data_IF_473029085256
#
_entry.id   IF_473029085256
#
_cell.length_a   1.000
_cell.length_b   1.000
_cell.length_c   1.000
_cell.angle_alpha   90.00
_cell.angle_beta   90.00
_cell.angle_gamma   90.00
#
_symmetry.space_group_name_H-M   'P 1'
#
loop_
_entity.id
_entity.type
_entity.pdbx_description
1 polymer ?
#
# COMPACT_ATOMS: atom_id res chain seq x y z
N UNK A 1 59.61 22.66 -83.44
CA UNK A 1 59.68 23.83 -82.54
C UNK A 1 58.36 23.82 -82.38
N UNK A 2 57.20 23.82 -81.39
CA UNK A 2 56.16 23.51 -81.21
C UNK A 2 56.13 24.37 -79.78
N UNK A 3 55.25 25.60 -79.91
CA UNK A 3 55.01 26.36 -78.83
C UNK A 3 54.39 25.92 -77.17
N UNK A 4 54.98 26.15 -76.32
CA UNK A 4 54.63 25.60 -74.91
C UNK A 4 53.36 26.39 -74.45
N UNK A 5 52.41 27.39 -75.16
CA UNK A 5 51.44 28.18 -74.95
C UNK A 5 49.98 27.12 -75.46
N UNK A 6 50.54 26.34 -76.24
CA UNK A 6 48.74 24.95 -76.49
C UNK A 6 48.51 24.13 -75.14
N UNK A 7 49.17 23.81 -74.79
CA UNK A 7 49.67 23.33 -73.41
C UNK A 7 48.45 23.75 -72.23
N UNK A 8 48.94 25.53 -72.12
CA UNK A 8 48.52 26.05 -70.71
C UNK A 8 46.73 26.44 -71.10
N UNK A 9 46.37 26.14 -72.50
CA UNK A 9 44.80 27.08 -72.93
C UNK A 9 44.00 25.74 -72.43
N UNK A 10 44.69 24.41 -73.31
CA UNK A 10 43.69 23.44 -73.23
C UNK A 10 43.27 22.93 -71.77
N UNK A 11 44.64 22.93 -70.88
CA UNK A 11 44.49 22.54 -69.55
C UNK A 11 43.52 23.46 -69.01
N UNK A 12 43.33 24.80 -69.44
CA UNK A 12 42.44 25.82 -68.88
C UNK A 12 40.90 25.67 -69.07
N UNK A 13 40.86 25.16 -70.30
CA UNK A 13 39.31 24.90 -70.93
C UNK A 13 39.40 23.41 -69.62
N UNK A 14 40.00 22.42 -70.17
CA UNK A 14 39.60 21.39 -69.09
C UNK A 14 39.09 21.64 -67.49
N UNK A 15 40.07 22.60 -67.00
CA UNK A 15 39.57 22.50 -65.55
C UNK A 15 38.35 23.74 -65.82
N UNK A 16 37.67 24.77 -66.65
CA UNK A 16 36.80 25.27 -66.34
C UNK A 16 35.61 24.60 -66.85
N UNK A 17 35.54 23.38 -67.90
CA UNK A 17 34.76 22.51 -67.93
C UNK A 17 34.25 21.56 -66.74
N UNK A 18 35.49 20.98 -66.35
CA UNK A 18 35.41 20.13 -64.94
C UNK A 18 34.35 21.26 -64.01
N UNK A 19 35.12 22.67 -63.87
CA UNK A 19 34.39 23.56 -62.45
C UNK A 19 32.90 23.64 -62.93
N UNK A 20 32.35 24.15 -64.33
CA UNK A 20 31.10 23.96 -65.02
C UNK A 20 29.93 22.69 -64.54
N UNK A 21 30.53 21.55 -65.02
CA UNK A 21 29.79 20.64 -64.93
C UNK A 21 29.92 19.97 -63.52
N UNK A 22 30.58 20.19 -62.40
CA UNK A 22 30.92 20.08 -60.84
C UNK A 22 29.59 21.08 -60.14
N UNK A 23 29.86 22.26 -60.65
CA UNK A 23 28.62 23.19 -60.28
C UNK A 23 27.28 22.59 -60.36
N UNK A 24 27.08 22.41 -62.03
CA UNK A 24 25.59 22.39 -62.56
C UNK A 24 25.41 20.25 -61.82
N UNK A 25 26.11 19.50 -61.86
CA UNK A 25 25.55 18.41 -60.92
C UNK A 25 25.41 18.73 -59.19
N UNK A 26 25.99 19.73 -58.63
CA UNK A 26 25.99 20.22 -57.23
C UNK A 26 24.30 20.65 -57.51
N UNK A 27 23.94 21.94 -58.49
CA UNK A 27 22.71 22.68 -58.77
C UNK A 27 21.74 21.54 -59.27
N UNK A 28 21.81 20.80 -59.75
CA UNK A 28 20.75 19.64 -60.17
C UNK A 28 20.39 18.82 -58.89
N UNK A 29 21.85 18.20 -58.19
CA UNK A 29 21.31 17.62 -56.58
C UNK A 29 20.62 18.82 -55.74
N UNK A 30 20.97 20.07 -55.49
CA UNK A 30 19.59 20.91 -54.71
C UNK A 30 18.75 20.87 -55.64
N UNK A 31 18.55 21.09 -56.31
CA UNK A 31 16.98 21.53 -57.35
C UNK A 31 16.25 20.06 -57.59
N UNK A 32 17.02 18.86 -57.96
CA UNK A 32 16.24 17.28 -56.94
C UNK A 32 16.04 17.68 -56.18
N UNK A 33 15.48 18.06 -54.95
CA UNK A 33 15.39 18.10 -53.39
C UNK A 33 15.14 16.84 -53.11
N UNK A 34 15.88 15.98 -52.61
CA UNK A 34 15.15 14.88 -51.70
C UNK A 34 14.13 15.10 -50.70
N UNK A 35 13.51 15.59 -51.02
CA UNK A 35 12.21 15.85 -49.87
C UNK A 35 11.74 14.46 -49.78
N UNK A 36 12.98 13.18 -49.33
CA UNK A 36 12.20 12.20 -47.82
C UNK A 36 11.87 12.83 -47.15
N UNK A 37 10.60 12.89 -46.77
CA UNK A 37 9.88 13.18 -46.06
C UNK A 37 10.05 12.22 -44.65
N UNK A 38 10.58 12.17 -43.66
CA UNK A 38 11.02 11.61 -42.88
C UNK A 38 9.65 10.39 -42.61
N UNK A 39 9.54 9.11 -43.32
CA UNK A 39 8.66 8.51 -43.09
C UNK A 39 8.00 8.49 -42.00
N UNK A 40 6.75 9.14 -41.43
CA UNK A 40 6.60 9.04 -39.67
C UNK A 40 5.84 7.29 -40.01
N UNK A 41 6.85 6.27 -39.29
CA UNK A 41 6.48 5.18 -39.19
C UNK A 41 4.37 4.89 -38.38
N UNK A 42 4.16 4.59 -39.52
CA UNK A 42 1.92 4.43 -38.96
C UNK A 42 2.18 3.77 -38.26
N UNK A 43 2.18 4.02 -36.94
CA UNK A 43 1.96 3.83 -35.11
C UNK A 43 0.76 3.18 -35.44
N UNK A 44 0.38 2.38 -35.11
CA UNK A 44 -1.21 1.92 -34.54
C UNK A 44 -1.36 1.71 -33.15
N UNK A 45 -2.45 2.52 -32.79
CA UNK A 45 -2.63 2.50 -31.32
C UNK A 45 -3.39 1.43 -31.24
N UNK A 46 -2.96 0.80 -29.84
CA UNK A 46 -3.64 -0.55 -29.57
C UNK A 46 -4.00 -0.24 -28.22
N UNK A 47 -5.67 -0.38 -28.58
CA UNK A 47 -6.45 0.12 -27.05
C UNK A 47 -6.61 -1.56 -26.41
N UNK A 48 -6.03 -1.73 -25.10
CA UNK A 48 -6.41 -2.86 -24.20
C UNK A 48 -7.62 -2.91 -23.98
N UNK A 49 -7.89 -4.59 -23.77
CA UNK A 49 -9.35 -5.08 -23.61
C UNK A 49 -9.93 -4.74 -22.20
N UNK A 50 -10.91 -4.27 -21.66
CA UNK A 50 -11.19 -3.98 -20.33
C UNK A 50 -10.89 -5.33 -20.06
N UNK A 51 -10.29 -5.21 -18.47
CA UNK A 51 -10.21 -5.95 -17.52
C UNK A 51 -11.40 -5.84 -16.30
N UNK A 52 -11.19 -7.18 -15.54
CA UNK A 52 -12.18 -7.05 -14.50
C UNK A 52 -11.42 -6.52 -13.64
N UNK A 53 -12.18 -5.60 -12.64
CA UNK A 53 -10.87 -4.65 -11.51
C UNK A 53 -11.42 -5.94 -9.96
N UNK A 54 -10.21 -6.09 -9.41
CA UNK A 54 -10.34 -7.27 -8.37
C UNK A 54 -9.62 -7.18 -7.02
N UNK A 55 -9.99 -6.88 -6.43
CA UNK A 55 -9.22 -6.52 -4.76
C UNK A 55 -9.58 -7.90 -3.63
N UNK A 56 -8.97 -8.00 -2.85
CA UNK A 56 -9.26 -9.64 -1.95
C UNK A 56 -8.95 -8.32 -0.53
N UNK A 57 -9.96 -9.33 0.68
CA UNK A 57 -10.65 -8.50 1.69
C UNK A 57 -9.60 -9.59 2.35
N UNK A 58 -8.95 -9.16 3.83
CA UNK A 58 -8.34 -9.86 4.88
C UNK A 58 -8.76 -10.91 5.36
N UNK A 59 -9.91 -11.26 5.39
CA UNK A 59 -10.57 -12.23 5.84
C UNK A 59 -10.90 -12.71 7.51
N UNK A 60 -11.28 -13.46 7.94
CA UNK A 60 -11.60 -13.59 9.48
C UNK A 60 -10.43 -13.76 10.09
N UNK A 61 -10.17 -13.39 11.46
CA UNK A 61 -9.53 -13.57 12.40
C UNK A 61 -8.95 -15.04 12.67
N UNK A 62 -7.62 -15.18 12.48
CA UNK A 62 -6.98 -16.02 12.75
C UNK A 62 -6.51 -16.84 13.70
N UNK A 63 -6.27 -18.11 14.21
CA UNK A 63 -5.90 -18.39 15.56
C UNK A 63 -4.22 -19.61 15.04
N UNK A 64 -3.41 -19.30 15.69
CA UNK A 64 -2.59 -20.64 15.28
C UNK A 64 -2.92 -22.16 16.42
N UNK A 65 -3.22 -23.26 15.89
CA UNK A 65 -4.05 -24.34 16.37
C UNK A 65 -5.40 -24.14 16.24
N UNK A 66 -5.71 -25.55 16.85
CA UNK A 66 -7.56 -25.57 17.04
C UNK A 66 -7.80 -24.69 18.20
N UNK A 67 -8.56 -25.20 18.63
CA UNK A 67 -9.47 -24.81 19.97
C UNK A 67 -8.86 -25.49 21.30
N UNK A 68 -8.39 -27.03 20.87
CA UNK A 68 -7.66 -27.95 21.74
C UNK A 68 -6.44 -28.29 21.80
N UNK A 69 -5.60 -27.33 20.97
CA UNK A 69 -4.20 -27.25 20.42
C UNK A 69 -3.47 -28.62 19.75
N UNK A 70 -4.04 -28.90 18.78
CA UNK A 70 -3.97 -30.45 18.54
C UNK A 70 -3.21 -30.10 17.16
N UNK A 71 -2.98 -28.94 16.23
CA UNK A 71 -2.60 -28.53 15.26
C UNK A 71 -1.74 -27.51 15.40
N UNK A 72 -0.74 -27.63 16.11
CA UNK A 72 0.26 -26.13 15.95
C UNK A 72 0.50 -25.55 14.63
N UNK A 73 0.86 -25.54 13.62
CA UNK A 73 1.04 -25.59 12.45
C UNK A 73 -0.01 -24.88 11.38
N UNK A 74 -1.29 -25.24 11.62
CA UNK A 74 -2.60 -24.86 10.73
C UNK A 74 -3.09 -23.99 11.61
N UNK A 75 -3.47 -22.64 10.73
CA UNK A 75 -4.21 -21.83 11.01
C UNK A 75 -5.93 -21.89 11.01
N UNK A 76 -6.80 -22.08 12.12
CA UNK A 76 -8.49 -21.69 12.16
C UNK A 76 -8.80 -20.05 11.74
N UNK A 77 -10.28 -19.68 11.07
CA UNK A 77 -10.78 -19.34 11.57
C UNK A 77 -11.37 -19.13 12.98
N UNK A 78 -11.64 -17.48 13.71
CA UNK A 78 -12.21 -17.28 14.72
C UNK A 78 -13.46 -16.05 14.19
N UNK A 79 -14.55 -16.11 14.87
CA UNK A 79 -15.49 -15.57 14.24
C UNK A 79 -15.85 -14.81 12.43
N UNK A 80 -16.35 -13.91 12.19
CA UNK A 80 -16.33 -13.47 10.74
C UNK A 80 -16.39 -11.86 10.09
N UNK A 81 -15.80 -11.54 9.61
CA UNK A 81 -15.58 -10.25 9.20
C UNK A 81 -16.58 -9.71 8.07
N UNK A 82 -16.95 -8.79 8.50
CA UNK A 82 -18.05 -8.08 7.88
C UNK A 82 -17.29 -7.16 6.65
N UNK A 83 -17.80 -7.31 5.21
CA UNK A 83 -17.25 -6.86 4.78
C UNK A 83 -18.31 -5.39 3.34
N UNK A 84 -17.76 -4.28 3.73
CA UNK A 84 -18.81 -3.29 3.22
C UNK A 84 -17.63 -3.01 1.45
N UNK A 85 -18.64 -2.85 0.39
CA UNK A 85 -18.20 -2.92 -1.28
C UNK A 85 -18.84 -1.52 -1.82
N UNK A 86 -18.14 -1.36 -3.02
CA UNK A 86 -18.14 -0.11 -3.73
C UNK A 86 -18.01 -0.23 -4.87
N UNK A 87 -18.11 0.12 -6.24
CA UNK A 87 -18.28 0.02 -7.24
C UNK A 87 -18.17 1.34 -8.46
N UNK A 88 -17.21 1.34 -9.04
CA UNK A 88 -18.09 2.42 -10.83
C UNK A 88 -18.16 1.59 -11.37
N UNK A 89 -18.52 0.36 -11.60
CA UNK A 89 -19.07 -0.97 -12.15
C UNK A 89 -20.89 -0.71 -12.09
N UNK A 90 -21.17 -2.17 -12.57
CA UNK A 90 -22.30 -2.51 -12.13
C UNK A 90 -23.05 -3.37 -10.85
N UNK A 91 -21.96 -4.25 -10.50
CA UNK A 91 -22.02 -5.00 -9.56
C UNK A 91 -20.79 -5.41 -9.08
N UNK A 92 -20.55 -5.41 -7.54
CA UNK A 92 -19.72 -6.09 -7.13
C UNK A 92 -20.00 -7.96 -6.78
N UNK A 93 -19.38 -8.72 -7.32
CA UNK A 93 -19.21 -10.23 -7.42
C UNK A 93 -18.36 -10.69 -6.36
N UNK A 94 -18.17 -11.61 -5.35
CA UNK A 94 -17.71 -12.37 -4.04
C UNK A 94 -17.83 -13.89 -4.55
N UNK A 95 -16.25 -13.85 -4.25
CA UNK A 95 -15.80 -15.19 -4.12
C UNK A 95 -14.99 -15.72 -3.04
N UNK A 96 -14.81 -16.80 -2.65
CA UNK A 96 -13.87 -17.20 -1.87
C UNK A 96 -12.73 -17.52 -2.30
N UNK A 97 -11.45 -17.91 -1.64
CA UNK A 97 -10.38 -18.38 -2.05
C UNK A 97 -9.77 -19.88 -1.12
N UNK A 98 -9.71 -20.71 -2.09
CA UNK A 98 -9.53 -21.85 -1.77
C UNK A 98 -8.55 -22.19 -0.49
N UNK A 99 -8.39 -23.05 0.93
CA UNK A 99 -7.48 -22.60 1.72
C UNK A 99 -6.40 -24.17 1.23
N UNK A 100 -5.59 -23.71 2.01
CA UNK A 100 -4.23 -24.63 1.74
C UNK A 100 -4.34 -25.59 2.73
N UNK A 101 -3.16 -25.94 2.98
CA UNK A 101 -2.35 -27.02 4.11
C UNK A 101 -1.61 -26.30 5.24
N UNK A 102 -2.22 -24.86 5.66
CA UNK A 102 -1.64 -24.30 6.60
C UNK A 102 -2.83 -23.72 7.10
N UNK A 103 -3.78 -23.46 6.32
CA UNK A 103 -4.90 -22.42 6.97
C UNK A 103 -5.27 -21.98 6.06
N UNK A 104 -6.87 -21.22 6.45
CA UNK A 104 -7.31 -20.30 5.68
C UNK A 104 -7.96 -18.85 6.66
N UNK A 105 -7.48 -17.55 6.33
CA UNK A 105 -8.52 -16.87 6.61
C UNK A 105 -9.82 -16.32 6.52
N UNK A 106 -10.41 -17.31 5.26
CA UNK A 106 -11.54 -17.08 4.74
C UNK A 106 -11.47 -16.03 3.72
N UNK A 107 -10.57 -15.56 3.32
CA UNK A 107 -10.49 -14.08 2.44
C UNK A 107 -11.81 -13.86 1.36
N UNK A 108 -12.21 -13.01 1.50
CA UNK A 108 -13.30 -12.57 0.29
C UNK A 108 -12.58 -11.73 -1.18
N UNK A 109 -12.66 -12.57 -2.21
CA UNK A 109 -12.32 -11.95 -3.55
C UNK A 109 -13.60 -10.84 -4.05
N UNK A 110 -13.07 -9.57 -4.46
CA UNK A 110 -13.92 -8.84 -4.84
C UNK A 110 -13.92 -8.49 -6.14
N UNK A 111 -15.23 -8.71 -7.15
CA UNK A 111 -14.84 -8.51 -8.58
C UNK A 111 -15.77 -7.95 -9.15
N UNK A 112 -15.20 -6.27 -9.75
CA UNK A 112 -16.25 -5.67 -10.94
C UNK A 112 -16.20 -5.97 -12.31
N UNK A 113 -16.91 -6.72 -12.94
CA UNK A 113 -16.82 -7.43 -14.32
C UNK A 113 -16.83 -6.36 -14.96
N UNK A 114 -15.45 -6.38 -15.82
CA UNK A 114 -15.73 -4.99 -17.07
C UNK A 114 -16.89 -5.12 -18.07
N UNK A 115 -16.81 -3.34 -18.03
CA UNK A 115 -17.86 -3.26 -19.52
C UNK A 115 -17.06 -2.38 -20.64
N UNK A 116 -17.84 -1.79 -20.97
CA UNK A 116 -16.91 -1.03 -21.99
C UNK A 116 -15.71 -0.75 -21.48
N UNK A 117 -15.33 -0.22 -20.49
CA UNK A 117 -14.16 0.07 -19.59
C UNK A 117 -14.24 -0.67 -18.46
N UNK A 118 -12.62 -0.57 -17.70
CA UNK A 118 -12.56 -1.54 -16.78
C UNK A 118 -13.33 -0.78 -15.37
N UNK A 119 -13.99 -1.26 -14.68
CA UNK A 119 -14.31 -0.78 -13.77
C UNK A 119 -13.69 -0.41 -12.43
N UNK A 120 -13.78 0.33 -11.64
CA UNK A 120 -13.09 0.03 -10.20
C UNK A 120 -13.26 -0.51 -8.93
N UNK A 121 -13.15 -1.41 -8.57
CA UNK A 121 -13.75 -2.16 -6.86
C UNK A 121 -12.98 -1.70 -5.89
N UNK A 122 -13.82 -1.71 -4.62
CA UNK A 122 -13.17 -0.94 -3.36
C UNK A 122 -13.85 -1.85 -2.37
N UNK A 123 -13.12 -2.04 -1.45
CA UNK A 123 -13.86 -2.48 -0.05
C UNK A 123 -13.04 -2.33 1.10
N UNK A 124 -14.12 -2.77 2.17
CA UNK A 124 -13.10 -2.82 3.58
C UNK A 124 -13.48 -3.99 4.55
N UNK A 125 -13.06 -4.36 5.27
CA UNK A 125 -13.69 -5.63 5.99
C UNK A 125 -13.20 -5.03 7.91
N UNK A 126 -13.96 -5.20 8.79
CA UNK A 126 -14.29 -4.78 10.21
C UNK A 126 -14.39 -6.32 10.90
N UNK A 127 -13.95 -6.27 11.98
CA UNK A 127 -14.66 -7.47 12.82
C UNK A 127 -14.39 -7.12 14.36
N UNK A 128 -14.60 -7.89 14.96
CA UNK A 128 -14.80 -7.91 16.65
C UNK A 128 -14.52 -9.40 16.89
N UNK A 129 -13.88 -9.53 18.00
CA UNK A 129 -13.39 -11.13 18.53
C UNK A 129 -14.08 -10.85 19.56
N UNK A 130 -14.16 -12.06 20.64
CA UNK A 130 -14.05 -12.23 22.04
C UNK A 130 -13.75 -13.51 22.21
N UNK A 131 -12.96 -14.63 21.72
CA UNK A 131 -13.08 -15.98 22.10
C UNK A 131 -11.68 -16.51 22.28
N UNK A 132 -11.92 -17.20 24.13
CA UNK A 132 -10.37 -17.40 24.81
C UNK A 132 -9.26 -15.96 24.67
N UNK A 133 -8.16 -16.15 23.72
CA UNK A 133 -6.61 -15.35 23.80
C UNK A 133 -7.02 -14.96 23.21
N UNK A 134 -7.96 -14.53 21.96
CA UNK A 134 -8.06 -13.55 20.94
C UNK A 134 -9.36 -12.79 21.05
N UNK A 135 -9.13 -11.21 21.30
CA UNK A 135 -9.97 -10.26 21.72
C UNK A 135 -9.38 -9.14 21.03
N UNK A 136 -10.15 -8.51 20.26
CA UNK A 136 -10.08 -6.92 19.71
C UNK A 136 -11.21 -7.09 18.70
N UNK A 137 -10.50 -6.08 18.11
CA UNK A 137 -10.90 -5.21 17.07
C UNK A 137 -10.34 -5.33 15.89
N UNK A 138 -10.70 -5.61 14.49
CA UNK A 138 -9.75 -5.43 13.48
C UNK A 138 -10.33 -4.80 11.97
N UNK A 139 -9.76 -4.70 11.49
CA UNK A 139 -9.64 -3.28 10.14
C UNK A 139 -9.02 -3.27 9.17
N UNK A 140 -9.24 -3.53 8.13
CA UNK A 140 -8.65 -3.66 7.11
C UNK A 140 -8.96 -3.48 5.44
N UNK A 141 -8.43 -2.33 4.35
CA UNK A 141 -8.74 -2.25 3.16
C UNK A 141 -8.90 -3.68 2.08
N UNK A 142 -9.78 -3.84 1.52
CA UNK A 142 -9.68 -5.12 0.25
C UNK A 142 -8.45 -4.24 -0.41
N UNK A 143 -7.49 -5.04 -0.58
CA UNK A 143 -6.21 -4.38 -1.41
C UNK A 143 -6.25 -5.13 -2.78
N UNK A 144 -5.90 -4.17 -3.60
CA UNK A 144 -5.26 -4.46 -5.25
C UNK A 144 -4.37 -5.93 -5.02
N UNK A 145 -4.45 -6.70 -6.10
CA UNK A 145 -3.18 -7.84 -6.11
C UNK A 145 -2.00 -7.09 -6.68
N UNK A 146 -0.52 -7.05 -6.25
CA UNK A 146 0.78 -6.94 -6.48
C UNK A 146 1.43 -7.38 -6.38
N UNK A 147 3.01 -7.22 -7.01
CA UNK A 147 3.42 -7.70 -6.95
C UNK A 147 4.75 -7.92 -5.97
N UNK A 148 4.33 -6.59 -5.07
CA UNK A 148 5.69 -6.07 -3.77
C UNK A 148 4.60 -5.48 -2.93
N UNK A 149 4.21 -5.54 -1.51
CA UNK A 149 3.83 -5.22 -0.57
C UNK A 149 4.84 -5.02 0.49
N UNK A 150 4.51 -4.23 1.11
CA UNK A 150 5.11 -4.05 2.63
C UNK A 150 4.25 -4.17 3.25
N UNK A 151 4.83 -4.76 4.63
CA UNK A 151 3.75 -5.14 6.00
C UNK A 151 4.77 -4.76 7.09
N UNK A 152 4.65 -3.21 7.24
CA UNK A 152 5.26 -2.16 8.21
C UNK A 152 4.59 -2.55 10.25
N UNK A 153 4.98 -3.99 9.99
CA UNK A 153 4.18 -4.61 11.49
C UNK A 153 4.43 -5.33 11.93
N UNK A 154 4.02 -6.15 12.84
CA UNK A 154 4.27 -7.73 13.48
C UNK A 154 5.57 -7.75 14.55
N UNK A 155 4.86 -8.80 15.26
CA UNK A 155 6.29 -9.10 16.31
C UNK A 155 6.13 -10.53 16.62
N UNK A 156 7.18 -11.20 17.10
CA UNK A 156 7.51 -12.29 17.38
C UNK A 156 7.98 -13.14 19.20
N UNK A 157 7.96 -11.58 19.59
CA UNK A 157 8.32 -11.45 20.99
C UNK A 157 7.11 -12.94 21.68
N UNK A 158 7.41 -12.97 23.35
CA UNK A 158 6.80 -13.77 23.48
C UNK A 158 5.36 -13.46 24.05
N UNK A 159 4.17 -14.12 23.66
CA UNK A 159 2.88 -13.66 23.98
C UNK A 159 2.48 -12.63 22.66
N UNK A 160 3.23 -13.20 21.39
CA UNK A 160 3.47 -12.55 20.12
C UNK A 160 2.97 -13.41 19.27
N UNK A 161 1.66 -13.11 18.52
CA UNK A 161 1.66 -13.96 17.21
C UNK A 161 1.53 -13.18 15.85
N UNK A 162 2.28 -13.30 14.68
CA UNK A 162 2.02 -12.63 13.90
C UNK A 162 1.95 -13.91 12.25
N UNK A 163 0.70 -13.35 12.16
CA UNK A 163 0.60 -14.59 11.24
C UNK A 163 -0.01 -13.85 9.84
N UNK A 164 1.08 -14.36 8.41
CA UNK A 164 0.83 -13.50 6.81
C UNK A 164 0.12 -14.51 6.37
N UNK A 165 -1.46 -13.92 5.93
CA UNK A 165 -1.76 -14.23 4.66
C UNK A 165 -1.43 -14.05 3.18
N UNK A 166 -1.12 -14.75 2.79
CA UNK A 166 -0.98 -14.80 1.58
C UNK A 166 -1.70 -15.09 0.72
N UNK A 167 -2.86 -14.16 -0.48
CA UNK A 167 -4.02 -14.58 -1.29
C UNK A 167 -3.50 -14.42 -2.83
N UNK A 168 -3.88 -15.97 -3.57
CA UNK A 168 -3.70 -15.09 -5.56
C UNK A 168 -4.67 -15.84 -5.75
N UNK A 169 -5.56 -14.33 -5.95
CA UNK A 169 -6.84 -14.47 -6.72
C UNK A 169 -6.52 -15.16 -8.85
N UNK A 170 -5.28 -14.73 -8.45
CA UNK A 170 -5.06 -15.03 -10.31
C UNK A 170 -4.95 -16.65 -10.60
N UNK A 171 -5.22 -16.74 -12.09
CA UNK A 171 -5.26 -18.11 -12.92
C UNK A 171 -4.11 -18.74 -12.80
N UNK A 172 -2.68 -18.07 -12.00
CA UNK A 172 -1.75 -18.33 -12.19
C UNK A 172 -1.14 -19.08 -10.54
N UNK A 173 0.36 -19.77 -11.00
CA UNK A 173 0.79 -19.95 -9.75
C UNK A 173 1.31 -18.84 -9.32
N UNK A 174 1.49 -18.21 -7.83
CA UNK A 174 2.39 -16.91 -7.45
C UNK A 174 3.55 -17.82 -6.76
N UNK A 175 5.00 -17.05 -6.92
CA UNK A 175 5.73 -17.70 -6.01
C UNK A 175 6.49 -16.54 -5.46
N UNK A 176 6.15 -16.81 -4.78
CA UNK A 176 6.51 -15.73 -2.83
C UNK A 176 7.42 -15.69 -2.47
N UNK A 177 8.16 -14.65 -2.41
CA UNK A 177 9.51 -14.56 -1.34
C UNK A 177 9.60 -13.21 -0.13
N UNK A 178 9.91 -13.71 1.21
CA UNK A 178 9.23 -12.99 2.27
C UNK A 178 11.08 -12.26 2.50
N UNK A 179 11.40 -11.25 2.92
CA UNK A 179 12.26 -10.56 3.02
C UNK A 179 11.70 -9.83 4.27
N UNK A 180 12.62 -10.95 5.58
CA UNK A 180 11.99 -10.48 6.78
C UNK A 180 13.07 -9.16 7.54
N UNK A 181 13.02 -8.00 7.71
CA UNK A 181 13.84 -7.30 8.59
C UNK A 181 13.03 -7.06 10.41
N UNK A 182 14.23 -7.18 11.10
CA UNK A 182 14.13 -6.82 12.62
C UNK A 182 15.05 -5.67 12.83
N UNK A 183 15.30 -5.56 14.09
CA UNK A 183 16.05 -4.41 14.90
C UNK A 183 17.43 -4.74 14.75
N UNK A 184 17.77 -5.84 14.18
CA UNK A 184 19.57 -6.36 14.24
C UNK A 184 19.62 -6.22 12.63
N UNK A 185 19.23 -6.58 12.07
CA UNK A 185 19.10 -6.45 10.16
C UNK A 185 18.32 -7.28 9.54
N UNK A 186 18.65 -7.72 8.11
CA UNK A 186 17.82 -8.83 7.53
C UNK A 186 18.19 -10.00 8.46
N UNK A 187 16.81 -10.86 8.43
CA UNK A 187 16.69 -12.30 9.12
C UNK A 187 16.90 -13.04 7.82
N UNK A 188 17.75 -13.51 8.03
CA UNK A 188 18.16 -15.24 7.22
C UNK A 188 17.48 -16.71 7.76
N UNK A 189 16.72 -16.73 6.87
CA UNK A 189 15.97 -17.89 7.30
C UNK A 189 15.51 -19.41 6.31
N UNK A 190 15.45 -20.13 6.22
CA UNK A 190 14.88 -21.47 5.09
C UNK A 190 13.90 -21.20 4.90
N UNK A 191 13.09 -21.56 4.00
CA UNK A 191 12.38 -21.03 3.12
C UNK A 191 11.13 -20.19 3.38
N UNK A 192 11.66 -18.86 3.28
CA UNK A 192 11.07 -17.46 3.42
C UNK A 192 11.11 -17.44 1.41
N UNK A 193 11.63 -17.97 0.62
CA UNK A 193 11.81 -17.67 -0.90
C UNK A 193 11.59 -18.81 -1.30
N UNK A 194 10.62 -19.01 -2.52
CA UNK A 194 10.35 -19.93 -3.47
C UNK A 194 8.59 -19.89 -2.76
N UNK A 195 7.89 -19.75 -2.07
CA UNK A 195 6.42 -20.06 -1.41
C UNK A 195 5.66 -19.78 -2.55
N UNK A 196 5.00 -20.97 -3.12
CA UNK A 196 4.39 -21.23 -4.03
C UNK A 196 2.93 -21.55 -3.43
N UNK A 197 2.00 -20.36 -4.15
CA UNK A 197 0.38 -19.80 -3.86
C UNK A 197 -0.50 -20.67 -4.97
N UNK A 198 -0.97 -21.53 -5.22
CA UNK A 198 -1.59 -21.52 -5.98
C UNK A 198 -2.89 -20.76 -6.74
N UNK A 199 -3.15 -20.71 -8.29
CA UNK A 199 -4.22 -20.14 -8.55
C UNK A 199 -5.77 -19.92 -8.04
N UNK A 200 -6.11 -19.27 -7.72
CA UNK A 200 -7.72 -19.11 -6.90
C UNK A 200 -7.50 -19.63 -5.38
N UNK A 201 -6.32 -19.53 -4.80
CA UNK A 201 -6.06 -20.05 -3.24
C UNK A 201 -5.47 -19.03 -2.43
N UNK A 202 -4.84 -19.02 -1.38
CA UNK A 202 -4.31 -18.49 -0.28
C UNK A 202 -3.54 -19.59 0.32
N UNK A 203 -2.18 -18.73 0.82
CA UNK A 203 -1.50 -19.37 2.32
C UNK A 203 -1.42 -19.44 3.50
N UNK A 204 -1.75 -19.36 4.77
CA UNK A 204 -0.81 -18.42 6.16
C UNK A 204 0.22 -18.84 6.30
N UNK A 205 1.34 -18.00 6.75
CA UNK A 205 2.98 -18.30 6.93
C UNK A 205 3.01 -17.71 8.64
N UNK A 206 2.53 -18.28 9.41
CA UNK A 206 3.37 -18.07 10.95
C UNK A 206 4.73 -17.73 11.13
N UNK A 207 5.10 -16.04 11.51
CA UNK A 207 5.96 -15.37 11.74
C UNK A 207 7.12 -15.95 12.20
N UNK A 208 6.43 -16.35 13.33
CA UNK A 208 7.74 -17.35 13.90
C UNK A 208 8.03 -18.37 13.90
N UNK A 209 7.66 -19.30 12.28
CA UNK A 209 8.61 -20.34 11.64
C UNK A 209 9.94 -19.74 11.42
N UNK A 210 10.41 -18.53 11.21
CA UNK A 210 11.51 -18.14 10.59
C UNK A 210 12.16 -16.77 11.31
N UNK A 211 11.33 -16.18 12.34
CA UNK A 211 11.96 -15.06 13.58
C UNK A 211 11.57 -15.58 14.59
N UNK A 212 12.12 -15.59 15.67
CA UNK A 212 11.88 -15.56 17.23
C UNK A 212 12.01 -14.24 17.60
N UNK A 213 11.61 -14.42 19.06
CA UNK A 213 11.62 -13.60 19.72
C UNK A 213 12.18 -11.91 19.45
N UNK A 214 11.26 -11.40 18.66
CA UNK A 214 11.65 -9.89 17.85
C UNK A 214 10.21 -9.21 18.49
N UNK A 215 10.33 -8.37 18.71
CA UNK A 215 9.61 -6.91 19.18
C UNK A 215 9.13 -6.45 17.70
N UNK A 216 10.15 -6.12 17.12
CA UNK A 216 9.99 -5.51 15.93
C UNK A 216 10.21 -5.83 14.34
N UNK A 217 9.40 -6.18 13.71
CA UNK A 217 9.52 -6.44 12.17
C UNK A 217 9.23 -5.78 11.33
N UNK A 218 9.64 -5.57 10.26
CA UNK A 218 9.01 -5.22 8.33
C UNK A 218 9.31 -6.36 7.87
N UNK A 219 8.09 -6.35 6.66
CA UNK A 219 8.10 -7.47 5.41
C UNK A 219 8.02 -7.45 4.70
N UNK A 220 8.91 -7.84 3.61
CA UNK A 220 9.05 -7.19 2.23
C UNK A 220 8.22 -8.55 1.44
N UNK A 221 7.38 -8.51 0.91
CA UNK A 221 6.69 -9.72 0.35
C UNK A 221 6.52 -9.55 -1.60
N UNK A 222 7.24 -10.34 -2.30
CA UNK A 222 7.48 -10.06 -3.81
C UNK A 222 6.99 -11.34 -4.54
N UNK A 223 6.09 -11.30 -5.38
CA UNK A 223 5.67 -12.44 -5.94
C UNK A 223 6.07 -12.45 -7.47
N UNK A 224 6.43 -13.01 -8.09
CA UNK A 224 6.25 -13.65 -9.21
C UNK A 224 5.93 -14.42 -9.82
N UNK A 225 5.21 -14.56 -11.46
CA UNK A 225 4.20 -15.36 -11.83
C UNK A 225 2.71 -14.38 -11.61
N UNK A 226 1.86 -14.93 -10.72
CA UNK A 226 0.80 -14.68 -10.02
C UNK A 226 0.96 -13.08 -9.29
N UNK A 227 0.16 -12.15 -9.24
CA UNK A 227 0.30 -10.93 -8.06
C UNK A 227 -0.83 -11.72 -6.61
N UNK A 228 -0.33 -11.07 -5.94
CA UNK A 228 -0.97 -11.22 -4.80
C UNK A 228 -1.08 -10.34 -3.95
N UNK A 229 -2.11 -10.34 -2.59
CA UNK A 229 -2.39 -9.86 -1.63
C UNK A 229 -2.31 -10.24 -0.25
N UNK A 230 -0.96 -9.65 0.30
CA UNK A 230 -0.62 -9.52 1.57
C UNK A 230 -0.73 -9.26 2.98
N UNK A 231 -1.72 -9.82 3.77
CA UNK A 231 -2.24 -8.86 4.93
C UNK A 231 -1.19 -9.69 6.34
N UNK A 232 -0.69 -9.42 7.46
CA UNK A 232 -0.49 -9.84 8.51
C UNK A 232 -1.30 -9.39 9.63
N UNK A 233 -2.09 -10.58 10.23
CA UNK A 233 -2.15 -10.23 11.69
C UNK A 233 -1.50 -10.15 12.75
N UNK A 234 -1.70 -9.66 13.62
CA UNK A 234 -1.09 -9.82 15.07
C UNK A 234 -1.85 -9.57 16.38
N UNK A 235 -1.70 -10.83 16.89
CA UNK A 235 -2.47 -11.07 18.41
C UNK A 235 -1.60 -11.12 19.40
N UNK A 236 -1.97 -10.63 20.87
CA UNK A 236 -0.98 -10.38 21.59
C UNK A 236 -1.92 -10.74 22.98
N UNK A 237 -1.21 -11.45 23.75
CA UNK A 237 -1.23 -12.78 24.44
C UNK A 237 -0.26 -11.65 25.96
N UNK A 238 -0.65 -11.45 27.23
CA UNK A 238 0.31 -11.67 28.29
C UNK A 238 0.09 -11.81 29.42
N UNK A 239 0.89 -13.39 29.32
CA UNK A 239 1.24 -14.25 30.34
C UNK A 239 -0.83 -15.21 30.00
N UNK A 240 -1.72 -14.68 30.76
CA UNK A 240 -2.87 -15.41 30.14
C UNK A 240 -4.00 -14.33 29.94
N UNK A 241 -3.89 -12.93 29.86
CA UNK A 241 -4.24 -12.04 29.38
C UNK A 241 -4.44 -11.57 28.30
N UNK A 242 -6.05 -11.89 27.46
CA UNK A 242 -5.78 -11.09 25.96
C UNK A 242 -5.30 -9.60 26.30
N UNK A 243 -4.34 -9.59 25.11
CA UNK A 243 -4.76 -7.83 24.80
C UNK A 243 -4.27 -7.00 23.20
N UNK A 244 -5.22 -7.62 22.96
CA UNK A 244 -5.75 -7.35 21.29
C UNK A 244 -5.41 -8.02 20.05
N UNK A 245 -5.58 -8.20 18.94
CA UNK A 245 -5.71 -8.10 17.60
C UNK A 245 -5.89 -7.30 16.89
N UNK A 246 -5.58 -7.12 15.34
CA UNK A 246 -5.06 -6.15 14.40
C UNK A 246 -4.75 -7.38 13.04
N UNK A 247 -4.93 -6.05 12.15
CA UNK A 247 -4.52 -6.55 10.92
C UNK A 247 -3.40 -5.30 10.11
N UNK A 248 -2.15 -5.84 10.16
CA UNK A 248 -1.41 -5.08 9.48
C UNK A 248 -1.48 -4.46 8.14
N UNK A 249 -1.86 -3.92 7.18
CA UNK A 249 -2.18 -3.77 5.48
C UNK A 249 -1.10 -3.23 5.14
N UNK A 250 -1.16 -3.74 3.89
CA UNK A 250 -0.05 -2.94 2.97
C UNK A 250 0.33 -1.45 3.03
N UNK A 251 1.36 -1.24 3.59
CA UNK A 251 1.76 0.06 3.26
C UNK A 251 1.71 0.75 1.73
N UNK A 252 2.68 1.74 1.84
CA UNK A 252 2.74 2.41 0.43
C UNK A 252 4.25 1.84 0.44
N UNK A 253 4.45 2.04 -1.29
CA UNK A 253 6.22 1.61 -1.75
C UNK A 253 6.93 2.51 -1.17
N UNK A 254 8.18 2.36 -0.99
CA UNK A 254 9.28 3.35 -0.20
C UNK A 254 9.35 4.23 -1.31
N UNK A 255 9.30 5.57 -0.22
CA UNK A 255 9.36 6.90 -0.64
C UNK A 255 10.06 7.84 0.40
N UNK A 256 9.97 8.93 0.00
CA UNK A 256 10.66 10.34 0.83
C UNK A 256 9.84 11.14 1.36
N UNK A 257 8.38 10.58 1.06
CA UNK A 257 7.58 11.16 2.03
C UNK A 257 6.52 9.81 1.94
N UNK A 258 6.03 9.47 3.16
CA UNK A 258 4.91 8.61 3.80
C UNK A 258 3.62 9.34 4.29
N UNK A 259 2.40 8.84 4.73
CA UNK A 259 1.17 9.58 5.16
C UNK A 259 0.78 8.38 6.10
N UNK A 260 0.58 8.50 7.41
CA UNK A 260 -0.52 7.58 7.56
C UNK A 260 -1.62 8.37 7.93
N UNK A 261 -2.92 8.23 7.50
CA UNK A 261 -4.17 8.86 7.15
C UNK A 261 -4.91 9.12 9.06
N UNK A 262 -4.48 8.15 9.76
CA UNK A 262 -5.15 8.18 11.03
C UNK A 262 -4.88 7.11 11.81
N UNK A 263 -4.86 7.67 13.41
CA UNK A 263 -3.59 6.70 13.94
C UNK A 263 -4.60 7.39 15.37
N UNK A 264 -4.73 6.60 16.36
CA UNK A 264 -5.83 6.58 17.40
C UNK A 264 -5.03 6.45 19.01
N UNK A 265 -5.06 7.66 19.94
CA UNK A 265 -4.22 6.96 20.95
C UNK A 265 -5.54 7.29 21.63
N UNK A 266 -6.08 6.47 22.83
CA UNK A 266 -6.92 6.39 23.69
C UNK A 266 -6.33 5.52 24.90
N UNK A 267 -6.21 5.95 26.11
CA UNK A 267 -5.95 4.74 27.33
C UNK A 267 -4.59 5.00 26.80
N UNK A 268 -3.86 5.31 26.26
CA UNK A 268 -2.44 4.73 25.82
C UNK A 268 -1.16 4.90 27.11
N UNK A 269 -1.45 5.82 28.08
CA UNK A 269 -0.83 5.57 29.46
C UNK A 269 -1.32 4.60 30.26
N UNK A 270 -2.71 4.51 30.78
CA UNK A 270 -3.07 3.28 30.71
C UNK A 270 -3.13 1.85 30.83
N UNK A 271 -2.45 1.70 29.13
CA UNK A 271 -2.82 0.74 28.69
C UNK A 271 -1.41 -0.22 28.73
N UNK A 272 -0.21 0.75 29.54
CA UNK A 272 1.05 0.59 29.86
C UNK A 272 1.60 0.07 30.81
N UNK A 273 0.12 0.89 32.19
CA UNK A 273 0.32 0.10 33.34
C UNK A 273 0.43 -1.78 34.00
N UNK A 274 1.62 -1.41 33.83
CA UNK A 274 1.58 -3.71 34.04
C UNK A 274 2.83 -3.81 34.82
N UNK A 275 3.24 -4.84 34.62
CA UNK A 275 4.80 -5.94 34.77
C UNK A 275 5.15 -6.13 33.57
N UNK A 276 4.24 -6.39 32.25
CA UNK A 276 4.41 -7.36 31.13
C UNK A 276 4.13 -6.06 29.99
N UNK A 277 4.03 -5.01 30.08
CA UNK A 277 3.53 -3.56 29.26
C UNK A 277 4.07 -2.78 28.30
N UNK A 278 5.88 -3.30 28.62
CA UNK A 278 6.59 -2.22 27.76
C UNK A 278 6.84 -1.95 26.53
N UNK A 279 5.78 -3.22 25.67
CA UNK A 279 5.26 -3.03 24.17
C UNK A 279 4.26 -2.33 24.03
N UNK A 280 3.65 -1.68 25.00
CA UNK A 280 2.16 -1.58 24.72
C UNK A 280 2.28 0.25 24.52
N UNK A 281 3.36 0.98 24.62
CA UNK A 281 3.79 1.86 23.67
C UNK A 281 3.34 2.38 22.42
N UNK A 282 3.22 3.33 22.29
CA UNK A 282 2.58 3.60 21.06
C UNK A 282 3.86 3.72 20.06
N UNK A 283 4.21 3.40 18.99
CA UNK A 283 5.11 4.35 17.87
C UNK A 283 4.65 4.34 16.22
N UNK A 284 5.91 5.00 15.59
CA UNK A 284 5.48 5.16 14.79
C UNK A 284 6.62 3.67 13.72
N UNK A 285 6.39 3.23 13.34
CA UNK A 285 7.79 1.71 12.53
C UNK A 285 8.34 2.32 11.16
N UNK A 286 9.35 2.80 11.27
CA UNK A 286 10.76 2.95 10.20
C UNK A 286 11.56 2.20 9.25
N UNK A 287 11.52 1.90 8.04
CA UNK A 287 12.45 1.33 7.55
C UNK A 287 13.00 1.50 6.14
N UNK A 288 14.03 1.58 6.44
CA UNK A 288 15.12 2.33 4.87
C UNK A 288 15.58 1.10 4.25
N UNK A 289 14.78 0.88 3.22
CA UNK A 289 15.69 -0.31 2.34
C UNK A 289 16.77 -0.33 1.24
N UNK A 290 16.96 1.53 1.36
CA UNK A 290 18.55 1.39 0.89
C UNK A 290 19.69 1.30 1.74
N UNK A 291 21.03 1.44 1.27
CA UNK A 291 22.16 1.35 2.11
C UNK A 291 22.55 2.72 2.64
N UNK A 292 21.89 3.93 3.08
CA UNK A 292 22.04 5.14 3.32
C UNK A 292 21.14 5.20 4.60
N UNK A 293 21.79 5.47 5.78
CA UNK A 293 20.72 6.09 6.71
C UNK A 293 20.53 7.49 6.53
N UNK A 294 19.09 7.45 6.99
CA UNK A 294 17.73 8.47 6.92
C UNK A 294 17.31 9.38 8.13
N UNK A 295 17.79 10.66 7.72
CA UNK A 295 17.25 12.13 8.39
C UNK A 295 15.74 12.02 8.28
N UNK A 296 14.86 11.29 9.14
CA UNK A 296 13.39 11.64 8.98
C UNK A 296 13.34 12.40 10.18
N UNK A 297 12.09 13.18 9.42
CA UNK A 297 11.28 14.37 10.55
C UNK A 297 10.15 13.72 10.49
N UNK A 298 9.08 13.42 11.32
CA UNK A 298 7.93 13.16 11.95
C UNK A 298 6.92 14.14 11.86
N UNK A 299 6.01 14.71 11.01
CA UNK A 299 5.24 15.46 11.15
C UNK A 299 3.81 14.86 11.81
N UNK A 300 3.60 15.62 12.71
CA UNK A 300 2.03 15.01 13.71
C UNK A 300 1.40 16.09 13.60
N UNK A 301 -0.06 15.67 13.18
CA UNK A 301 -1.03 16.89 13.00
C UNK A 301 -2.12 15.92 14.06
N UNK A 302 -3.51 17.30 13.70
CA UNK A 302 -4.77 16.71 14.47
C UNK A 302 -5.59 17.54 13.57
N UNK A 303 -6.62 17.13 13.31
CA UNK A 303 -7.82 17.54 13.15
C UNK A 303 -8.35 19.31 13.97
N UNK A 304 -8.00 19.46 14.73
CA UNK A 304 -8.69 20.35 15.84
C UNK A 304 -7.25 21.17 15.64
N UNK A 305 -6.47 21.57 15.16
CA UNK A 305 -5.50 22.34 14.73
C UNK A 305 -4.07 21.97 15.63
N UNK A 306 -2.91 22.66 15.42
CA UNK A 306 -1.74 22.23 15.81
C UNK A 306 -1.12 20.88 15.43
N UNK A 307 0.51 20.92 15.74
CA UNK A 307 1.16 20.08 14.90
C UNK A 307 2.55 20.43 15.55
N UNK A 308 3.64 19.08 16.10
CA UNK A 308 4.72 18.93 16.01
C UNK A 308 5.66 18.43 15.44
N UNK A 309 6.74 18.02 15.56
CA UNK A 309 7.83 17.51 14.64
C UNK A 309 8.16 16.63 15.98
N UNK A 310 8.95 15.20 15.07
CA UNK A 310 9.88 14.64 15.83
C UNK A 310 11.02 14.47 14.50
N UNK A 311 11.93 14.40 15.36
CA UNK A 311 13.19 14.64 14.20
C UNK A 311 13.62 12.89 14.76
N UNK A 312 14.25 12.25 13.75
CA UNK A 312 15.06 10.72 13.91
C UNK A 312 15.90 10.59 13.63
N UNK A 313 16.54 9.66 13.71
CA UNK A 313 18.12 8.90 12.37
C UNK A 313 17.02 7.67 12.40
N UNK A 314 17.13 6.83 10.91
CA UNK A 314 16.87 5.54 10.90
C UNK A 314 18.15 5.26 10.03
N UNK A 315 18.49 3.93 10.70
CA UNK A 315 20.28 3.05 10.04
C UNK A 315 19.07 2.30 9.21
N UNK A 316 20.07 1.89 8.05
CA UNK A 316 19.66 1.19 7.00
C UNK A 316 19.57 -0.29 7.25
N UNK A 317 18.50 -0.92 6.80
CA UNK A 317 18.62 -2.49 7.02
C UNK A 317 18.00 -3.27 8.21
N UNK A 318 17.83 -1.87 9.15
CA UNK A 318 16.77 -2.21 10.71
C UNK A 318 15.62 -1.63 10.58
N UNK A 319 14.87 -2.13 11.53
CA UNK A 319 13.82 -1.64 11.73
C UNK A 319 13.88 -0.55 13.10
N UNK A 320 13.66 0.73 12.52
CA UNK A 320 13.28 1.75 13.97
C UNK A 320 12.11 2.00 13.93
N UNK A 321 11.75 2.22 15.40
CA UNK A 321 10.80 2.28 15.90
C UNK A 321 11.27 3.71 16.95
N UNK A 322 10.00 4.70 16.76
CA UNK A 322 10.04 5.91 17.10
C UNK A 322 8.98 5.89 18.21
N UNK A 323 9.55 5.83 19.46
CA UNK A 323 8.01 6.37 20.41
C UNK A 323 7.22 7.47 20.76
N UNK A 324 6.07 7.31 21.22
CA UNK A 324 5.15 8.33 20.86
C UNK A 324 4.52 8.54 23.01
N UNK A 325 5.08 8.49 23.27
CA UNK A 325 4.86 8.38 25.17
C UNK A 325 4.21 9.03 26.02
N UNK A 326 4.77 10.40 25.33
CA UNK A 326 4.31 11.77 25.73
C UNK A 326 3.60 12.18 24.80
N UNK A 327 2.31 11.34 24.12
CA UNK A 327 1.47 12.03 22.99
C UNK A 327 0.24 12.20 23.72
N UNK A 328 -0.71 13.17 24.05
CA UNK A 328 -1.89 13.05 24.59
C UNK A 328 -2.76 12.07 23.58
N UNK A 329 -4.00 11.80 24.49
CA UNK A 329 -5.26 10.85 24.14
C UNK A 329 -5.46 12.04 22.48
N UNK A 330 -5.81 11.14 21.28
CA UNK A 330 -6.30 11.97 20.26
C UNK A 330 -6.37 11.13 18.84
N UNK A 331 -6.65 11.97 17.85
CA UNK A 331 -6.52 11.42 16.71
C UNK A 331 -5.69 12.03 15.82
N UNK A 332 -4.43 11.52 15.42
CA UNK A 332 -3.19 12.21 14.84
C UNK A 332 -3.38 11.38 13.31
N UNK A 333 -2.63 12.06 12.16
CA UNK A 333 -2.17 12.01 11.52
C UNK A 333 -0.52 12.30 11.32
N UNK A 334 0.25 11.36 10.60
CA UNK A 334 1.43 11.08 10.28
C UNK A 334 2.12 11.61 8.93
N UNK A 335 2.71 12.27 8.92
CA UNK A 335 3.85 12.74 7.56
C UNK A 335 5.37 12.38 7.47
N UNK A 336 5.84 11.36 7.43
CA UNK A 336 7.39 10.92 7.56
C UNK A 336 8.35 11.79 6.00
N UNK A 337 8.89 12.57 6.27
CA UNK A 337 9.62 13.37 5.63
C UNK A 337 11.12 12.87 5.57
N UNK A 338 11.55 12.17 4.58
CA UNK A 338 12.78 11.63 4.76
C UNK A 338 13.86 12.14 3.25
N UNK A 339 15.40 12.03 3.60
CA UNK A 339 16.65 12.44 2.75
C UNK A 339 16.52 11.25 1.94
N UNK A 340 15.92 9.87 2.17
CA UNK A 340 16.28 8.60 1.07
C UNK A 340 14.99 7.74 1.42
N UNK A 341 14.36 6.66 0.39
CA UNK A 341 13.07 6.07 0.29
C UNK A 341 13.24 5.59 1.66
N UNK A 342 11.44 5.35 2.61
CA UNK A 342 11.19 4.60 3.36
C UNK A 342 10.20 4.34 3.70
N UNK A 343 9.92 3.17 4.53
CA UNK A 343 8.60 2.64 4.30
C UNK A 343 8.05 3.03 6.03
N UNK A 344 6.58 2.94 6.20
CA UNK A 344 6.28 3.47 7.20
C UNK A 344 4.55 3.30 7.94
N UNK A 345 4.58 2.28 9.23
CA UNK A 345 3.52 1.98 10.10
C UNK A 345 3.40 2.77 11.36
N UNK A 346 2.53 2.25 11.91
CA UNK A 346 1.70 2.66 13.01
C UNK A 346 1.23 2.01 14.21
N UNK A 347 1.79 1.68 15.33
CA UNK A 347 1.05 0.64 16.41
C UNK A 347 0.55 1.27 17.30
N UNK A 348 -0.66 1.87 17.86
CA UNK A 348 -1.35 1.80 19.50
C UNK A 348 -2.00 0.49 20.02
N UNK A 349 -2.18 0.75 21.21
CA UNK A 349 -2.24 0.08 22.42
C UNK A 349 -3.75 0.82 22.78
N UNK A 350 -4.80 0.37 23.65
CA UNK A 350 -5.73 1.20 24.22
C UNK A 350 -6.24 0.12 24.98
N UNK A 351 -6.56 0.72 26.14
CA UNK A 351 -7.47 0.19 27.37
C UNK A 351 -9.64 0.23 26.60
N UNK A 352 -10.24 -1.07 27.39
CA UNK A 352 -11.31 -1.46 26.58
C UNK A 352 -11.76 -1.59 27.55
N UNK A 353 -13.08 -1.48 28.13
CA UNK A 353 -14.39 -1.24 29.18
C UNK A 353 -14.05 -2.50 29.84
N UNK A 354 -13.19 -3.66 29.49
CA UNK A 354 -13.41 -4.87 30.55
C UNK A 354 -11.61 -5.18 31.73
N UNK A 355 -11.06 -3.85 31.30
CA UNK A 355 -9.87 -3.61 31.65
C UNK A 355 -8.73 -4.30 31.11
N UNK A 356 -8.81 -5.45 30.12
CA UNK A 356 -8.61 -5.65 29.23
C UNK A 356 -7.74 -4.81 27.86
N UNK A 357 -6.96 -4.91 27.02
CA UNK A 357 -6.22 -3.98 25.83
C UNK A 357 -6.46 -4.55 25.06
N UNK A 358 -6.40 -3.62 23.83
CA UNK A 358 -6.79 -3.96 22.25
C UNK A 358 -5.43 -3.33 21.88
N UNK A 359 -4.87 -3.89 20.84
CA UNK A 359 -4.04 -2.68 19.50
C UNK A 359 -4.45 -2.32 18.50
N UNK A 360 -4.13 -1.52 17.62
CA UNK A 360 -4.25 -1.30 16.34
C UNK A 360 -3.26 -1.06 15.46
N UNK A 361 -2.98 -1.42 14.70
CA UNK A 361 -1.80 -1.01 13.09
C UNK A 361 -2.80 -0.37 12.13
N UNK A 362 -1.95 0.74 11.96
CA UNK A 362 -2.17 1.99 10.97
C UNK A 362 -0.83 1.97 10.02
N UNK A 363 -1.09 1.69 8.98
CA UNK A 363 -0.67 1.58 7.54
C UNK A 363 -0.07 3.13 7.12
N UNK A 364 0.88 3.08 6.69
CA UNK A 364 0.58 4.39 5.51
C UNK A 364 0.05 4.54 4.33
N UNK A 365 0.01 5.48 3.06
CA UNK A 365 -1.66 5.08 2.34
C UNK A 365 -0.44 5.67 0.76
N UNK A 366 -0.74 5.44 -0.17
CA UNK A 366 -0.61 6.06 -1.73
C UNK A 366 -1.59 7.40 -1.63
N UNK A 367 -1.07 8.47 -2.21
CA UNK A 367 -2.01 9.47 -2.36
C UNK A 367 -2.84 9.31 -3.61
N UNK A 368 -4.59 9.82 -3.29
CA UNK A 368 -5.30 9.74 -4.28
C UNK A 368 -5.23 10.71 -5.59
N UNK A 369 -5.92 9.22 -5.92
CA UNK A 369 -6.20 10.16 -7.63
C UNK A 369 -7.51 11.56 -7.46
N UNK A 370 -7.30 11.90 -8.52
CA UNK A 370 -8.89 13.05 -8.08
C UNK A 370 -10.05 12.82 -7.82
N UNK A 371 -10.54 11.71 -8.48
CA UNK A 371 -11.78 10.85 -7.68
C UNK A 371 -11.24 9.42 -7.18
N UNK A 372 -11.81 9.35 -6.00
CA UNK A 372 -11.56 7.75 -5.89
C UNK A 372 -12.81 7.36 -5.08
N UNK A 373 -12.99 5.91 -5.04
CA UNK A 373 -14.39 5.54 -4.64
C UNK A 373 -13.99 4.37 -3.39
N UNK A 374 -14.80 4.44 -2.51
CA UNK A 374 -14.64 3.26 -0.85
C UNK A 374 -16.13 3.06 -0.62
N UNK A 375 -15.87 1.94 -0.12
CA UNK A 375 -16.66 1.80 1.23
C UNK A 375 -16.28 1.24 2.58
N UNK A 376 -16.99 1.22 3.52
CA UNK A 376 -16.75 1.27 4.91
C UNK A 376 -17.50 0.40 5.30
N UNK A 377 -17.00 -0.54 5.83
CA UNK A 377 -17.43 -1.81 6.92
C UNK A 377 -18.33 -1.08 8.17
N UNK A 378 -19.26 -1.87 8.52
CA UNK A 378 -20.02 -1.03 9.82
C UNK A 378 -18.58 -1.59 10.97
N UNK A 379 -18.86 -0.16 12.13
CA UNK A 379 -17.81 -0.45 13.36
C UNK A 379 -18.07 0.70 14.18
N UNK A 380 -17.99 0.00 15.80
CA UNK A 380 -18.16 1.54 16.60
C UNK A 380 -16.76 2.29 16.02
N UNK A 381 -17.46 3.54 16.50
CA UNK A 381 -16.61 4.69 16.31
C UNK A 381 -15.96 5.07 15.22
N UNK A 382 -16.09 4.43 13.73
CA UNK A 382 -15.72 4.73 12.57
C UNK A 382 -15.38 6.24 12.16
N UNK A 383 -14.37 6.73 11.86
CA UNK A 383 -13.96 8.32 11.24
C UNK A 383 -13.30 8.10 9.98
N UNK A 384 -13.67 8.85 9.00
CA UNK A 384 -12.61 8.90 7.71
C UNK A 384 -11.61 10.47 8.15
N UNK A 385 -10.21 10.18 7.61
CA UNK A 385 -9.34 11.49 7.56
C UNK A 385 -8.87 11.48 6.73
N UNK A 386 -8.65 12.72 6.38
CA UNK A 386 -8.33 13.22 4.97
C UNK A 386 -6.89 14.30 5.39
N UNK A 387 -5.99 13.31 4.86
CA UNK A 387 -4.49 15.02 5.24
C UNK A 387 -4.32 15.17 3.81
N UNK A 388 -3.91 16.31 3.84
CA UNK A 388 -3.60 17.04 2.84
C UNK A 388 -2.20 17.57 2.97
N UNK A 389 -1.22 16.42 2.16
CA UNK A 389 0.21 16.38 2.64
C UNK A 389 1.12 18.00 1.26
N UNK A 390 -0.06 18.42 0.75
CA UNK A 390 0.73 19.17 -0.31
C UNK A 390 0.62 20.53 0.32
N UNK A 391 0.99 21.58 -1.15
CA UNK A 391 1.19 22.74 -1.15
C UNK A 391 -0.20 23.77 -0.94
N UNK A 392 -1.01 23.36 -1.29
CA UNK A 392 -2.34 24.17 -2.03
C UNK A 392 -3.67 23.09 -1.11
N UNK A 393 -4.59 24.66 -0.92
CA UNK A 393 -5.47 24.08 0.26
C UNK A 393 -6.52 23.51 -1.22
N UNK A 394 -7.29 22.20 -0.38
CA UNK A 394 -8.27 21.13 -0.84
C UNK A 394 -9.79 21.54 -0.81
N UNK A 395 -10.56 21.10 -2.08
CA UNK A 395 -12.07 21.43 -1.51
C UNK A 395 -12.24 19.80 -1.86
N UNK A 396 -12.39 18.84 -0.47
CA UNK A 396 -13.38 17.41 -0.93
C UNK A 396 -14.37 17.65 -1.06
N UNK A 397 -15.17 16.77 -1.78
CA UNK A 397 -16.44 16.86 -1.76
C UNK A 397 -16.92 15.07 -1.93
N UNK A 398 -17.50 14.29 -0.39
CA UNK A 398 -17.64 13.31 -0.34
C UNK A 398 -18.82 13.06 -0.67
N UNK A 399 -19.87 11.93 -1.27
CA UNK A 399 -21.19 11.47 -1.92
C UNK A 399 -20.70 10.29 -0.74
N UNK A 400 -22.32 9.72 -0.67
CA UNK A 400 -22.85 8.95 -0.46
C UNK A 400 -24.59 8.83 -0.69
N UNK A 401 -24.60 8.11 -2.04
CA UNK A 401 -25.96 8.40 -2.15
C UNK A 401 -26.16 9.56 -2.81
N UNK A 402 -27.40 10.32 -2.40
CA UNK A 402 -27.85 11.49 -2.59
C UNK A 402 -27.53 12.72 -1.09
N UNK A 403 -26.34 11.95 -0.28
CA UNK A 403 -26.10 12.69 0.81
C UNK A 403 -24.49 13.11 0.05
N UNK A 404 -24.80 14.59 0.48
CA UNK A 404 -22.87 15.33 0.09
C UNK A 404 -22.47 16.10 1.15
N UNK A 405 -21.22 15.74 1.67
CA UNK A 405 -20.41 16.78 2.17
C UNK A 405 -19.38 17.39 1.28
N UNK A 406 -19.22 18.62 1.80
CA UNK A 406 -17.84 19.61 1.37
C UNK A 406 -17.27 19.80 2.25
N UNK A 407 -15.43 19.58 2.58
CA UNK A 407 -14.74 19.55 3.36
C UNK A 407 -13.53 20.09 3.05
N UNK A 408 -13.66 21.45 3.68
CA UNK A 408 -11.46 21.76 3.16
C UNK A 408 -11.05 21.69 3.55
N UNK A 409 -9.88 21.06 2.96
CA UNK A 409 -8.79 20.50 3.80
C UNK A 409 -7.12 21.45 3.41
N UNK A 410 -7.19 22.29 4.59
CA UNK A 410 -5.97 23.12 4.14
C UNK A 410 -4.70 22.49 3.92
N UNK A 411 -3.61 23.21 3.11
CA UNK A 411 -2.29 22.65 3.00
C UNK A 411 -1.91 21.96 4.00
N UNK A 412 -1.22 21.16 4.37
CA UNK A 412 -0.26 20.51 5.15
C UNK A 412 -1.14 20.22 6.75
N UNK A 413 -2.46 20.00 6.43
CA UNK A 413 -3.09 19.62 7.50
C UNK A 413 -4.21 18.40 7.38
N UNK A 414 -4.79 17.75 8.70
CA UNK A 414 -5.70 17.07 8.04
C UNK A 414 -7.29 17.59 9.02
N UNK A 415 -7.75 16.65 7.89
CA UNK A 415 -9.46 16.78 8.68
C UNK A 415 -10.33 15.50 8.80
N UNK A 416 -10.91 15.69 9.71
CA UNK A 416 -11.46 14.37 10.19
C UNK A 416 -13.25 14.42 10.55
N UNK A 417 -13.99 13.33 9.44
CA UNK A 417 -15.25 13.84 9.58
C UNK A 417 -15.95 12.04 9.61
N UNK A 418 -17.60 12.28 9.82
CA UNK A 418 -18.52 11.06 10.59
C UNK A 418 -18.92 10.29 8.97
N UNK A 419 -18.29 9.00 8.54
CA UNK A 419 -18.88 8.27 7.65
C UNK A 419 -19.97 7.38 7.60
N UNK A 420 -20.53 7.34 6.55
CA UNK A 420 -21.63 6.18 6.61
C UNK A 420 -21.01 4.86 6.19
N UNK A 421 -21.65 4.00 6.69
CA UNK A 421 -21.32 2.94 6.98
C UNK A 421 -21.54 1.62 5.32
N UNK A 422 -21.35 0.92 5.18
CA UNK A 422 -22.28 0.11 4.09
C UNK A 422 -22.61 0.46 2.39
N UNK A 423 -21.69 1.66 2.78
CA UNK A 423 -22.48 2.84 1.56
C UNK A 423 -21.40 3.08 0.83
N UNK A 424 -21.15 2.74 -0.65
CA UNK A 424 -20.11 3.37 -1.40
C UNK A 424 -20.29 5.01 -1.46
N UNK A 425 -19.17 4.94 -1.08
CA UNK A 425 -18.38 7.00 -1.10
C UNK A 425 -17.63 7.18 -2.09
N UNK A 426 -17.91 8.27 -3.10
CA UNK A 426 -17.24 9.12 -3.46
C UNK A 426 -16.72 10.27 -3.37
N UNK A 427 -15.25 10.44 -2.99
CA UNK A 427 -14.28 10.99 -2.79
C UNK A 427 -13.57 11.69 -3.53
N UNK A 428 -14.63 13.25 -4.37
CA UNK A 428 -13.82 14.44 -5.39
C UNK A 428 -12.93 15.12 -4.88
N UNK A 429 -11.90 15.90 -5.38
CA UNK A 429 -10.81 16.57 -5.57
C UNK A 429 -9.91 16.56 -4.43
N UNK A 430 -9.80 15.46 -4.50
CA UNK A 430 -8.55 14.37 -3.54
C UNK A 430 -7.23 14.22 -4.65
N UNK A 431 -6.83 14.47 -5.08
CA UNK A 431 -5.80 14.47 -5.86
C UNK A 431 -4.56 14.87 -4.93
N UNK A 432 -3.54 14.07 -4.58
CA UNK A 432 -2.52 14.24 -4.25
C UNK A 432 -2.82 14.12 -2.78
N UNK A 433 -3.84 13.87 -2.09
CA UNK A 433 -4.56 14.04 -0.88
C UNK A 433 -4.09 12.33 -0.11
N UNK A 434 -4.49 12.01 0.58
CA UNK A 434 -4.15 10.92 1.39
C UNK A 434 -5.58 10.60 2.75
N UNK A 435 -5.60 9.14 2.42
CA UNK A 435 -7.14 8.97 3.54
C UNK A 435 -6.96 7.96 3.98
N UNK A 436 -7.91 7.23 5.23
CA UNK A 436 -7.83 6.77 5.83
C UNK A 436 -9.04 6.77 6.63
N UNK A 437 -9.45 5.53 7.26
CA UNK A 437 -10.42 5.23 8.22
C UNK A 437 -10.31 4.61 9.36
N UNK A 438 -10.38 5.17 10.25
CA UNK A 438 -9.90 4.48 11.79
C UNK A 438 -11.63 4.33 12.59
N UNK A 439 -10.91 3.21 13.51
CA UNK A 439 -12.49 2.81 14.64
C UNK A 439 -11.64 3.05 16.02
N UNK A 440 -12.23 3.71 16.78
CA UNK A 440 -12.03 3.75 17.88
C UNK A 440 -13.75 3.63 19.02
N UNK A 441 -14.04 2.50 19.35
CA UNK A 441 -15.14 2.36 20.22
C UNK A 441 -14.39 1.36 21.21
N UNK A 442 -15.81 1.06 22.20
CA UNK A 442 -15.44 -0.07 23.54
C UNK A 442 -14.93 -1.35 23.38
N UNK A 443 -14.74 -1.58 22.45
CA UNK A 443 -14.46 -2.83 21.95
C UNK A 443 -12.73 -3.01 21.83
N UNK A 444 -12.20 -1.71 21.22
CA UNK A 444 -11.03 -1.33 21.14
C UNK A 444 -10.65 -0.31 19.51
N UNK A 445 -9.54 -0.57 19.15
CA UNK A 445 -9.01 0.33 18.46
C UNK A 445 -8.72 -0.37 16.73
N UNK A 446 -8.97 0.39 15.31
CA UNK A 446 -8.11 -0.39 14.32
C UNK A 446 -7.90 0.72 13.43
N UNK A 447 -7.86 0.28 12.15
CA UNK A 447 -7.34 1.41 11.05
C UNK A 447 -7.28 1.09 9.90
N UNK A 448 -7.62 1.22 8.84
CA UNK A 448 -7.15 1.14 7.47
C UNK A 448 -6.77 2.39 6.29
N UNK A 449 -6.19 2.14 5.51
CA UNK A 449 -5.80 3.59 4.19
C UNK A 449 -6.86 3.19 3.26
N UNK A 450 -7.58 4.37 2.66
CA UNK A 450 -8.15 4.26 1.30
C UNK A 450 -7.24 4.17 0.79
N UNK A 451 -7.16 3.31 -0.28
CA UNK A 451 -6.62 2.76 -1.87
C UNK A 451 -6.95 3.54 -2.75
N UNK A 452 -6.00 4.57 -3.84
CA UNK A 452 -6.06 4.73 -4.45
C UNK A 452 -7.16 3.81 -5.39
N UNK A 453 -7.49 4.51 -6.43
CA UNK A 453 -8.07 4.31 -7.74
C UNK A 453 -7.17 3.27 -8.79
N UNK A 454 -6.92 1.91 -9.55
CA UNK A 454 -6.22 1.57 -9.84
C UNK A 454 -5.86 2.11 -10.97
N UNK A 455 -4.87 2.29 -11.22
CA UNK A 455 -4.47 2.84 -12.80
C UNK A 455 -5.23 2.02 -13.98
N UNK A 456 -6.11 2.50 -15.16
CA UNK A 456 -6.28 1.31 -16.12
C UNK A 456 -5.53 1.57 -17.34
N UNK A 457 -4.89 0.59 -18.07
CA UNK A 457 -4.21 0.54 -19.11
C UNK A 457 -4.50 1.54 -20.37
N UNK A 458 -3.71 2.79 -20.32
CA UNK A 458 -4.02 3.29 -21.53
C UNK A 458 -3.67 2.93 -22.77
N UNK A 459 -4.23 3.35 -23.85
CA UNK A 459 -3.75 3.22 -25.05
C UNK A 459 -2.34 3.31 -25.71
N UNK A 460 -1.31 2.28 -25.70
CA UNK A 460 -0.04 2.31 -25.89
C UNK A 460 -0.26 2.26 -27.99
N UNK A 461 0.63 3.62 -28.28
CA UNK A 461 1.27 3.50 -29.97
C UNK A 461 2.19 2.71 -29.93
N UNK A 462 2.23 1.43 -30.95
CA UNK A 462 2.71 1.05 -30.99
C UNK A 462 3.46 1.57 -32.45
N UNK A 463 4.65 1.24 -32.57
CA UNK A 463 5.36 1.49 -33.82
C UNK A 463 6.18 0.01 -34.36
N UNK A 464 5.49 -0.26 -35.68
CA UNK A 464 6.28 -1.34 -35.94
C UNK A 464 7.70 -1.97 -36.32
#
# INVERSE_FOLDING_TARGET
MTTPARRWILRGTATAIAVVVAAGTIAAANAIGTTEAPGQPAGRTVTPVAADAERVCAGSALRLSDDAGNDATTASTVGTATVATATTGRTVERSDLAASSTGSSDPTLLTAPAGKTTPQVAGSSYQSVSSGDLVGVAAASCDDPTQSTWLVGGSTETGRTSLITLANPTDVNATVDLTIYDATGTVSAPGTTGIVVAPNSQKVVPLSGFVSDQGSTVVHVASSGGQIVAHMQETVVRTLTPGGFDIVSGGAAPARSQVIPGVVLRGAEDAQRGDDTADAAPIVRLFVPGTTAARVTLGITTADGGGTTVNTTAEPGVVTDVALDDFPDGRYSFTVSSTVPVVAGARTTTTTDGEQTDLGWFASAEPLGATTTTAVAPGDGGLLNIVNPTTEDASVVIRSGDDRSTVQVPSGSTETVGVAYSRQLTITGAKGLVAGVTYAGQGGVAGFPIRASTEVSTPVRVYP
#
